data_IF_731607596771
#
_entry.id   IF_731607596771
#
_cell.length_a   1.000
_cell.length_b   1.000
_cell.length_c   1.000
_cell.angle_alpha   90.00
_cell.angle_beta   90.00
_cell.angle_gamma   90.00
#
_symmetry.space_group_name_H-M   'P 1'
#
loop_
_entity.id
_entity.type
_entity.pdbx_description
1 polymer ?
#
# COMPACT_ATOMS: atom_id res chain seq x y z
N UNK A 1 -28.61 25.10 9.62
CA UNK A 1 -27.53 23.60 9.13
C UNK A 1 -25.89 23.84 9.60
N UNK A 2 -25.56 24.29 11.05
CA UNK A 2 -23.80 24.46 11.06
C UNK A 2 -22.87 23.18 10.58
N UNK A 3 -22.21 23.85 9.97
CA UNK A 3 -21.43 22.78 9.15
C UNK A 3 -19.96 22.97 10.08
N UNK A 4 -19.95 22.00 11.27
CA UNK A 4 -18.61 21.19 11.70
C UNK A 4 -17.21 21.69 11.11
N UNK A 5 -16.23 22.34 11.54
CA UNK A 5 -15.11 22.63 10.75
C UNK A 5 -14.41 21.38 10.97
N UNK A 6 -13.86 20.92 9.89
CA UNK A 6 -12.50 19.83 9.60
C UNK A 6 -11.43 19.74 10.44
N UNK A 7 -10.86 18.66 11.74
CA UNK A 7 -9.52 18.94 12.01
C UNK A 7 -8.65 19.11 11.17
N UNK A 8 -7.95 20.51 11.17
CA UNK A 8 -6.56 20.66 10.60
C UNK A 8 -5.10 19.46 10.80
N UNK A 9 -4.60 19.22 9.95
CA UNK A 9 -3.82 18.02 9.46
C UNK A 9 -1.99 18.79 10.51
N UNK A 10 -2.18 18.81 11.29
CA UNK A 10 -0.55 19.00 11.37
C UNK A 10 0.53 18.32 11.01
N UNK A 11 0.78 18.96 10.02
CA UNK A 11 1.89 17.95 9.46
C UNK A 11 3.56 18.38 9.83
N UNK A 12 3.17 18.32 11.04
CA UNK A 12 4.80 18.79 11.89
C UNK A 12 5.17 17.39 12.49
N UNK A 13 5.41 16.09 11.85
CA UNK A 13 5.70 14.89 12.65
C UNK A 13 7.67 15.02 12.26
N UNK A 14 8.26 16.17 13.10
CA UNK A 14 9.20 16.33 13.48
C UNK A 14 9.00 16.62 15.22
N UNK A 15 9.11 14.90 15.82
CA UNK A 15 9.65 15.31 17.25
C UNK A 15 9.37 14.29 17.95
N UNK A 16 10.57 13.61 18.52
CA UNK A 16 11.15 12.62 19.43
C UNK A 16 11.76 11.05 18.31
N UNK A 17 12.77 11.70 18.36
CA UNK A 17 14.18 11.23 17.68
C UNK A 17 15.06 11.28 18.58
N UNK A 18 15.91 10.31 19.53
CA UNK A 18 16.62 9.44 20.08
C UNK A 18 17.49 10.77 20.48
N UNK A 19 17.87 11.15 21.75
CA UNK A 19 19.02 12.81 21.41
C UNK A 19 20.47 12.47 20.75
N UNK A 20 20.69 11.39 21.08
CA UNK A 20 22.77 10.98 20.77
C UNK A 20 22.57 10.62 19.04
N UNK A 21 21.23 9.84 18.67
CA UNK A 21 21.70 9.74 17.66
C UNK A 21 21.23 11.09 16.44
N UNK A 22 20.44 11.98 16.81
CA UNK A 22 20.20 12.88 16.27
C UNK A 22 21.61 14.54 16.48
N UNK A 23 22.33 13.82 17.50
CA UNK A 23 23.74 15.23 17.72
C UNK A 23 24.70 14.29 16.69
N UNK A 24 24.87 13.10 16.20
CA UNK A 24 25.82 12.72 15.24
C UNK A 24 25.61 13.24 14.29
N UNK A 25 24.19 12.93 13.49
CA UNK A 25 24.00 13.63 12.49
C UNK A 25 24.04 14.70 12.08
N UNK A 26 23.43 15.56 13.12
CA UNK A 26 23.25 17.19 12.84
C UNK A 26 24.89 17.18 12.62
N UNK A 27 26.24 16.78 13.28
CA UNK A 27 27.72 17.42 13.40
C UNK A 27 28.02 16.43 12.13
N UNK A 28 27.41 15.21 11.43
CA UNK A 28 28.10 15.03 9.95
C UNK A 28 27.44 16.03 9.14
N UNK A 29 26.21 16.38 9.04
CA UNK A 29 25.78 17.19 7.95
C UNK A 29 26.55 18.96 7.90
N UNK A 30 26.79 19.55 9.14
CA UNK A 30 27.49 20.51 9.37
C UNK A 30 28.87 20.62 8.59
N UNK A 31 29.62 19.02 9.11
CA UNK A 31 31.19 18.96 8.77
C UNK A 31 31.11 18.67 7.25
N UNK A 32 30.09 18.74 6.73
CA UNK A 32 30.10 17.88 5.19
C UNK A 32 28.89 18.95 4.65
N UNK A 33 29.57 20.22 4.82
CA UNK A 33 28.50 21.26 3.98
C UNK A 33 28.38 21.31 2.61
N UNK A 34 29.61 21.10 1.97
CA UNK A 34 29.71 20.65 0.27
C UNK A 34 29.20 19.73 -0.40
N UNK A 35 28.61 18.86 0.67
CA UNK A 35 28.91 17.54 0.35
C UNK A 35 26.82 17.29 0.51
N UNK A 36 26.63 18.21 1.42
CA UNK A 36 24.93 18.60 1.62
C UNK A 36 23.71 18.03 0.71
N UNK A 37 23.83 18.42 -0.90
CA UNK A 37 23.24 18.51 -1.62
C UNK A 37 23.52 16.46 -1.93
N UNK A 38 24.41 15.92 -2.34
CA UNK A 38 24.52 14.44 -2.49
C UNK A 38 23.58 13.83 -1.20
N UNK A 39 24.08 14.29 0.15
CA UNK A 39 23.32 13.87 1.04
C UNK A 39 21.90 13.64 0.86
N UNK A 40 21.31 14.98 0.79
CA UNK A 40 19.79 15.19 0.95
C UNK A 40 19.33 14.57 0.01
N UNK A 41 20.04 14.13 -1.29
CA UNK A 41 19.60 13.83 -2.44
C UNK A 41 19.40 11.63 -2.51
N UNK A 42 20.46 11.64 -1.58
CA UNK A 42 20.79 10.21 -1.03
C UNK A 42 19.22 9.85 -0.10
N UNK A 43 18.99 10.58 0.86
CA UNK A 43 17.72 10.47 1.46
C UNK A 43 16.15 10.48 1.05
N UNK A 44 16.31 11.47 0.13
CA UNK A 44 15.17 11.72 -0.63
C UNK A 44 15.14 10.47 -1.16
N UNK A 45 16.11 10.02 -2.28
CA UNK A 45 15.85 8.38 -2.94
C UNK A 45 15.86 7.35 -2.52
N UNK A 46 16.55 7.26 -0.90
CA UNK A 46 15.76 5.80 0.30
C UNK A 46 14.43 6.13 0.34
N UNK A 47 13.85 7.33 0.88
CA UNK A 47 12.87 7.29 1.10
C UNK A 47 11.67 7.27 0.28
N UNK A 48 11.75 7.32 -0.82
CA UNK A 48 11.21 7.10 -2.34
C UNK A 48 11.30 5.49 -2.60
N UNK A 49 12.27 4.91 -2.45
CA UNK A 49 12.82 3.55 -2.57
C UNK A 49 11.96 2.54 -1.89
N UNK A 50 12.00 3.30 -0.72
CA UNK A 50 11.13 2.21 0.62
C UNK A 50 9.48 2.26 0.56
N UNK A 51 9.01 3.70 -0.23
CA UNK A 51 8.17 3.61 -0.38
C UNK A 51 7.60 2.53 -1.41
N UNK A 52 8.27 2.58 -2.26
CA UNK A 52 7.97 1.95 -3.80
C UNK A 52 8.16 0.04 -3.47
N UNK A 53 9.46 0.20 -2.54
CA UNK A 53 9.15 -1.61 -1.95
C UNK A 53 8.11 -1.93 -1.35
N UNK A 54 7.36 -0.82 -0.25
CA UNK A 54 6.16 -1.49 0.24
C UNK A 54 5.30 -1.20 -0.70
N UNK A 55 4.75 0.25 -1.25
CA UNK A 55 4.00 -0.25 -2.59
C UNK A 55 3.82 -1.26 -3.16
N UNK A 56 4.93 -1.86 -3.95
CA UNK A 56 5.23 -3.38 -5.03
C UNK A 56 4.53 -4.00 -3.72
N UNK A 57 4.57 -4.46 -2.56
CA UNK A 57 4.44 -5.67 -1.46
C UNK A 57 3.05 -5.82 -1.10
N UNK A 58 2.47 -4.06 -1.35
CA UNK A 58 0.78 -4.54 -0.96
C UNK A 58 0.20 -4.90 -2.45
N UNK A 59 0.73 -4.19 -3.20
CA UNK A 59 -0.24 -5.00 -5.07
C UNK A 59 -0.04 -6.39 -5.02
N UNK A 60 1.29 -7.34 -5.21
CA UNK A 60 1.84 -8.22 -4.91
C UNK A 60 0.82 -9.08 -4.19
N UNK A 61 0.82 -8.58 -2.74
CA UNK A 61 -0.16 -9.54 -1.86
C UNK A 61 -1.71 -9.11 -2.25
N UNK A 62 -2.24 -8.46 -2.88
CA UNK A 62 -3.17 -7.93 -4.03
C UNK A 62 -3.72 -8.65 -4.57
N UNK A 63 -2.49 -8.74 -5.70
CA UNK A 63 -2.87 -9.94 -6.44
C UNK A 63 -2.63 -11.78 -5.70
N UNK A 64 -1.89 -11.95 -4.95
CA UNK A 64 -2.40 -13.35 -4.06
C UNK A 64 -3.45 -13.69 -4.17
N UNK A 65 -4.19 -12.92 -3.21
CA UNK A 65 -5.76 -12.52 -2.91
C UNK A 65 -6.66 -12.24 -3.44
N UNK A 66 -6.50 -12.45 -5.01
CA UNK A 66 -7.48 -11.77 -5.79
C UNK A 66 -8.32 -10.70 -5.37
N UNK A 67 -7.39 -9.74 -4.71
CA UNK A 67 -8.12 -8.33 -4.61
C UNK A 67 -8.00 -7.49 -5.34
N UNK A 68 -8.79 -6.52 -5.80
CA UNK A 68 -8.52 -5.03 -6.89
C UNK A 68 -8.25 -4.11 -5.64
N UNK A 69 -7.25 -3.66 -5.91
CA UNK A 69 -6.89 -2.02 -4.81
C UNK A 69 -8.17 -0.87 -5.76
N UNK A 70 -8.66 -0.40 -4.13
CA UNK A 70 -9.53 0.55 -4.74
C UNK A 70 -9.57 2.04 -5.89
N UNK A 71 -8.03 2.25 -5.74
CA UNK A 71 -7.76 3.23 -6.69
C UNK A 71 -7.70 2.81 -8.16
N UNK A 72 -7.20 1.62 -8.36
CA UNK A 72 -8.00 0.72 -9.97
C UNK A 72 -9.32 0.77 -10.09
N UNK A 73 -10.19 0.89 -9.27
CA UNK A 73 -11.50 0.52 -9.31
C UNK A 73 -12.00 2.02 -9.43
N UNK A 74 -11.66 3.31 -8.84
CA UNK A 74 -11.82 4.39 -9.38
C UNK A 74 -11.10 4.90 -10.68
N UNK A 75 -9.79 4.67 -10.78
CA UNK A 75 -9.89 4.75 -12.20
C UNK A 75 -10.64 4.42 -13.28
N UNK A 76 -11.28 3.49 -13.63
CA UNK A 76 -11.46 2.73 -14.14
C UNK A 76 -13.27 3.33 -14.05
N UNK A 77 -13.86 3.82 -12.95
CA UNK A 77 -14.99 3.79 -12.88
C UNK A 77 -15.49 4.83 -13.66
N UNK A 78 -15.27 6.06 -14.73
CA UNK A 78 -15.71 6.73 -15.36
C UNK A 78 -15.50 6.27 -16.76
N UNK A 79 -14.28 5.10 -17.28
CA UNK A 79 -14.38 4.47 -18.46
C UNK A 79 -15.04 3.60 -18.79
N UNK A 80 -16.04 3.18 -17.76
CA UNK A 80 -17.06 2.01 -17.95
C UNK A 80 -18.36 3.09 -18.49
N UNK A 81 -18.33 3.80 -19.78
CA UNK A 81 -19.34 4.32 -20.25
C UNK A 81 -20.32 3.04 -20.59
N UNK A 82 -21.24 2.72 -20.05
CA UNK A 82 -22.28 1.49 -19.87
C UNK A 82 -23.24 2.05 -18.60
N UNK A 83 -23.98 2.76 -19.44
CA UNK A 83 -25.27 3.27 -18.49
C UNK A 83 -26.13 1.55 -18.28
N UNK A 84 -25.34 1.10 -17.52
CA UNK A 84 -26.46 -0.34 -16.93
C UNK A 84 -28.02 0.42 -16.27
N UNK A 85 -28.93 0.78 -17.26
CA UNK A 85 -30.23 0.79 -16.86
C UNK A 85 -30.26 -0.67 -15.58
N UNK A 86 -31.24 -0.45 -14.83
CA UNK A 86 -31.75 -1.05 -13.54
C UNK A 86 -32.35 -2.41 -13.89
N UNK A 87 -32.43 -2.35 -15.46
CA UNK A 87 -33.47 -3.78 -16.41
C UNK A 87 -32.25 -4.63 -16.73
N UNK A 88 -31.18 -4.09 -17.14
CA UNK A 88 -30.10 -4.95 -17.80
C UNK A 88 -30.45 -6.64 -17.33
N UNK A 89 -30.16 -7.32 -18.21
CA UNK A 89 -30.61 -8.82 -17.93
C UNK A 89 -29.25 -9.22 -17.15
N UNK A 90 -29.64 -10.35 -16.15
CA UNK A 90 -28.31 -10.39 -15.25
C UNK A 90 -27.11 -11.49 -15.73
N UNK A 91 -27.40 -11.91 -17.04
CA UNK A 91 -26.15 -12.29 -17.84
C UNK A 91 -25.45 -11.64 -18.53
N UNK A 92 -25.93 -10.41 -18.72
CA UNK A 92 -25.23 -8.96 -19.43
C UNK A 92 -24.49 -8.65 -18.05
N UNK A 93 -24.94 -8.28 -17.28
CA UNK A 93 -24.45 -7.50 -16.17
C UNK A 93 -23.36 -8.66 -15.38
N UNK A 94 -23.12 -10.04 -15.23
CA UNK A 94 -22.57 -10.79 -15.24
C UNK A 94 -21.12 -11.31 -16.01
N UNK A 95 -21.57 -10.94 -17.35
CA UNK A 95 -20.82 -10.74 -18.53
C UNK A 95 -19.61 -9.19 -18.07
N UNK A 96 -20.15 -8.19 -17.80
CA UNK A 96 -19.56 -7.19 -18.25
C UNK A 96 -18.88 -7.30 -16.62
N UNK A 97 -19.10 -7.38 -15.35
CA UNK A 97 -18.85 -7.74 -14.29
C UNK A 97 -17.35 -8.52 -14.45
N UNK A 98 -17.55 -9.70 -15.34
CA UNK A 98 -15.98 -10.34 -15.46
C UNK A 98 -15.10 -9.65 -16.41
N UNK A 99 -15.52 -9.12 -17.29
CA UNK A 99 -15.35 -8.31 -18.24
C UNK A 99 -13.94 -7.17 -17.78
N UNK A 100 -14.87 -6.66 -16.69
CA UNK A 100 -14.35 -5.21 -15.77
C UNK A 100 -13.20 -6.19 -15.16
N UNK A 101 -13.37 -7.18 -14.21
CA UNK A 101 -12.53 -7.88 -13.39
C UNK A 101 -11.21 -8.05 -14.22
N UNK A 102 -11.28 -8.46 -15.38
CA UNK A 102 -10.44 -8.85 -16.03
C UNK A 102 -9.74 -7.99 -16.60
N UNK A 103 -9.75 -6.94 -16.78
CA UNK A 103 -9.38 -5.73 -17.07
C UNK A 103 -8.31 -4.58 -15.93
N UNK A 104 -9.36 -4.93 -14.77
CA UNK A 104 -8.63 -4.30 -13.59
C UNK A 104 -7.37 -5.30 -13.19
N UNK A 105 -7.72 -6.75 -13.05
CA UNK A 105 -6.40 -7.30 -12.95
C UNK A 105 -5.13 -7.37 -14.12
N UNK A 106 -5.32 -7.02 -15.32
CA UNK A 106 -4.77 -6.94 -15.96
C UNK A 106 -3.31 -5.26 -15.81
N UNK A 107 -4.48 -4.35 -14.98
CA UNK A 107 -3.75 -3.11 -14.95
C UNK A 107 -3.12 -3.38 -14.03
N UNK A 108 -3.34 -3.81 -12.64
CA UNK A 108 -2.49 -4.20 -11.32
C UNK A 108 -1.47 -5.37 -11.72
N UNK A 109 -1.15 -6.23 -12.73
CA UNK A 109 0.19 -6.80 -13.66
C UNK A 109 0.75 -5.71 -13.87
N UNK A 110 0.57 -4.53 -14.77
CA UNK A 110 1.20 -3.81 -15.61
C UNK A 110 1.56 -3.10 -14.51
N UNK A 111 1.09 -2.56 -13.66
CA UNK A 111 1.59 -1.82 -12.43
C UNK A 111 2.55 -2.60 -11.74
N UNK A 112 2.19 -3.45 -11.17
CA UNK A 112 3.42 -4.76 -10.52
C UNK A 112 4.96 -4.58 -11.67
N UNK A 113 4.40 -4.73 -12.86
CA UNK A 113 5.49 -5.23 -13.65
C UNK A 113 6.46 -3.72 -13.77
N UNK A 114 5.68 -1.94 -13.84
CA UNK A 114 6.31 -0.77 -14.09
C UNK A 114 6.83 -0.65 -12.69
N UNK A 115 6.22 -1.33 -11.69
CA UNK A 115 6.84 -0.63 -9.90
C UNK A 115 8.15 -1.42 -10.32
N UNK A 116 8.18 -2.99 -10.48
CA UNK A 116 9.37 -3.45 -10.74
C UNK A 116 10.69 -3.02 -11.17
N UNK A 117 10.14 -2.72 -12.47
CA UNK A 117 11.42 -1.73 -13.63
C UNK A 117 12.22 -0.86 -12.96
N UNK A 118 10.66 0.48 -12.50
CA UNK A 118 11.33 1.54 -11.09
C UNK A 118 12.11 1.37 -10.50
N UNK A 119 11.74 -0.22 -9.53
CA UNK A 119 12.56 -0.15 -8.45
C UNK A 119 13.99 -0.62 -8.81
N UNK A 120 14.28 -1.46 -9.96
CA UNK A 120 15.18 -1.67 -10.72
C UNK A 120 16.49 -0.55 -10.73
N UNK A 121 15.83 0.22 -11.67
CA UNK A 121 16.80 1.55 -11.83
C UNK A 121 16.90 2.65 -10.16
N UNK A 122 15.79 3.03 -9.98
CA UNK A 122 15.91 3.45 -8.53
C UNK A 122 17.10 2.64 -7.48
N UNK A 123 16.82 1.24 -7.52
CA UNK A 123 18.10 0.78 -7.05
C UNK A 123 19.99 1.06 -7.35
N UNK A 124 19.85 0.95 -8.94
CA UNK A 124 21.12 1.23 -8.80
C UNK A 124 21.21 2.61 -8.65
N UNK A 125 20.84 3.57 -8.76
CA UNK A 125 20.97 5.15 -8.70
C UNK A 125 20.87 5.40 -7.09
N UNK A 126 20.72 4.58 -6.23
CA UNK A 126 21.01 4.59 -4.83
C UNK A 126 22.21 3.91 -4.26
N UNK A 127 22.54 2.73 -5.64
CA UNK A 127 23.98 2.08 -4.87
C UNK A 127 25.39 3.15 -5.49
N UNK A 128 24.98 3.64 -6.47
CA UNK A 128 26.01 5.09 -6.90
C UNK A 128 26.22 6.17 -6.06
N UNK A 129 24.63 6.48 -5.81
CA UNK A 129 24.73 7.35 -4.27
C UNK A 129 25.82 6.95 -3.12
N UNK A 130 25.06 5.62 -2.44
CA UNK A 130 26.25 5.30 -1.68
C UNK A 130 27.59 5.53 -1.62
N UNK A 131 28.01 4.54 -3.46
CA UNK A 131 29.54 4.81 -3.47
C UNK A 131 29.71 6.44 -3.19
N UNK A 132 29.21 7.13 -3.56
CA UNK A 132 29.51 8.55 -3.79
C UNK A 132 29.66 9.35 -2.37
N UNK A 133 28.85 9.06 -0.91
CA UNK A 133 28.89 9.56 -0.16
C UNK A 133 30.31 8.50 0.58
N UNK A 134 30.59 7.80 0.29
CA UNK A 134 31.30 6.83 0.82
C UNK A 134 32.90 7.56 0.47
N UNK A 135 32.97 8.03 -1.02
CA UNK A 135 34.18 8.65 -1.58
C UNK A 135 34.03 10.09 -0.54
N UNK A 136 33.07 10.29 -0.22
CA UNK A 136 32.90 12.12 0.36
C UNK A 136 33.19 12.30 1.75
N UNK A 137 32.86 10.83 2.51
CA UNK A 137 33.05 10.93 4.32
C UNK A 137 34.20 10.17 4.46
N UNK A 138 35.15 10.11 5.84
CA UNK A 138 35.64 9.15 6.03
C UNK A 138 34.41 8.20 6.83
N UNK A 139 35.53 6.89 6.68
CA UNK A 139 34.88 5.49 6.94
C UNK A 139 33.81 5.66 8.75
N UNK A 140 34.00 6.06 9.12
CA UNK A 140 33.60 6.35 10.48
C UNK A 140 32.25 6.73 10.18
N UNK A 141 32.17 8.14 9.68
CA UNK A 141 31.38 8.99 9.53
C UNK A 141 30.04 8.12 8.46
N UNK A 142 30.63 7.69 7.42
CA UNK A 142 30.01 7.20 6.46
C UNK A 142 29.25 6.09 7.14
N UNK A 143 30.05 5.23 7.51
CA UNK A 143 28.98 4.01 8.78
C UNK A 143 27.83 4.58 9.58
N UNK A 144 28.11 5.22 10.19
CA UNK A 144 27.58 6.05 11.29
C UNK A 144 26.21 6.48 10.57
N UNK A 145 26.57 7.53 9.63
CA UNK A 145 25.80 8.14 8.34
C UNK A 145 24.43 6.84 7.72
N UNK A 146 25.07 5.30 7.42
CA UNK A 146 24.11 4.85 6.85
C UNK A 146 23.62 4.02 7.69
N UNK A 147 23.92 3.95 9.13
CA UNK A 147 23.08 3.11 10.52
C UNK A 147 21.96 3.96 10.46
N UNK A 148 22.29 5.31 10.85
CA UNK A 148 21.15 6.12 11.03
C UNK A 148 19.71 6.28 9.98
N UNK A 149 20.33 5.91 8.58
CA UNK A 149 19.58 6.07 7.44
C UNK A 149 18.66 4.78 7.47
N UNK A 150 19.51 3.79 7.75
CA UNK A 150 18.85 2.11 8.35
C UNK A 150 17.47 2.04 9.13
N UNK A 151 18.08 2.94 10.43
CA UNK A 151 17.09 3.36 11.11
C UNK A 151 15.57 3.96 10.80
N UNK A 152 16.18 4.53 9.82
CA UNK A 152 14.94 5.65 9.26
C UNK A 152 14.32 4.76 8.29
N UNK A 153 15.05 4.05 7.39
CA UNK A 153 14.30 3.37 6.91
C UNK A 153 13.32 2.21 7.23
N UNK A 154 13.41 1.60 8.77
CA UNK A 154 13.16 0.75 9.49
C UNK A 154 11.73 1.18 9.94
N UNK A 155 11.66 2.43 10.21
CA UNK A 155 10.83 3.16 10.87
C UNK A 155 9.30 3.61 9.63
N UNK A 156 10.33 3.70 8.56
CA UNK A 156 9.32 4.17 7.44
C UNK A 156 8.47 2.82 7.24
N UNK A 157 9.49 1.38 6.91
CA UNK A 157 8.81 0.38 6.63
C UNK A 157 7.83 -0.01 7.23
N UNK A 158 8.05 0.05 8.78
CA UNK A 158 6.72 -0.51 9.37
C UNK A 158 5.54 0.29 9.54
N UNK A 159 6.01 2.04 9.69
CA UNK A 159 4.63 2.44 9.48
C UNK A 159 3.83 2.41 8.11
N UNK A 160 4.48 1.85 6.83
CA UNK A 160 4.30 1.78 5.73
C UNK A 160 3.25 0.36 5.98
N UNK A 161 3.91 -0.74 6.42
CA UNK A 161 3.76 -1.87 6.05
C UNK A 161 2.53 -2.09 6.93
N UNK A 162 2.38 -1.59 8.40
CA UNK A 162 0.70 -1.26 8.68
C UNK A 162 -0.21 -0.58 8.10
N UNK A 163 -0.37 0.18 7.32
CA UNK A 163 -1.00 1.07 7.10
C UNK A 163 -1.26 0.27 5.60
N UNK A 164 -0.54 -0.75 5.00
CA UNK A 164 -0.52 -1.62 4.00
C UNK A 164 -1.61 -2.51 4.41
N UNK A 165 -1.29 -3.18 5.52
CA UNK A 165 -2.20 -4.34 5.99
C UNK A 165 -3.89 -3.92 6.45
N UNK A 166 -3.83 -2.52 6.70
CA UNK A 166 -5.43 -1.82 7.09
C UNK A 166 -5.71 -1.90 6.15
N UNK A 167 -5.40 -0.97 4.85
CA UNK A 167 -5.43 -1.10 3.68
C UNK A 167 -6.16 -2.37 2.73
N UNK A 168 -5.28 -3.29 2.62
CA UNK A 168 -5.27 -4.89 2.49
C UNK A 168 -7.10 -5.27 3.59
N UNK A 169 -6.68 -5.41 4.78
CA UNK A 169 -7.85 -6.57 5.31
C UNK A 169 -9.24 -5.21 4.92
N UNK A 170 -9.15 -3.84 4.56
CA UNK A 170 -10.43 -3.30 4.23
C UNK A 170 -10.84 -3.92 2.79
N UNK A 171 -10.08 -3.93 1.43
CA UNK A 171 -10.13 -4.62 0.86
C UNK A 171 -10.90 -6.09 1.16
N UNK A 172 -10.67 -6.71 1.81
CA UNK A 172 -11.02 -8.16 1.59
C UNK A 172 -12.54 -8.29 2.84
N UNK A 173 -12.57 -7.34 3.34
CA UNK A 173 -13.98 -7.49 3.75
C UNK A 173 -14.97 -6.69 3.01
N UNK A 174 -14.42 -5.72 2.46
CA UNK A 174 -15.25 -5.62 1.48
C UNK A 174 -16.10 -6.07 0.36
N UNK A 175 -14.78 -7.15 -0.33
CA UNK A 175 -15.53 -8.35 -0.77
C UNK A 175 -16.39 -9.47 0.30
N UNK A 176 -15.77 -9.51 1.19
CA UNK A 176 -16.31 -10.90 1.65
C UNK A 176 -18.20 -9.84 2.14
N UNK A 177 -17.96 -8.61 2.22
CA UNK A 177 -19.56 -8.10 2.73
C UNK A 177 -20.70 -8.03 1.56
N UNK A 178 -19.70 -7.59 0.12
CA UNK A 178 -20.07 -8.19 -0.91
C UNK A 178 -20.74 -9.64 -1.34
N UNK A 179 -20.11 -10.42 -1.39
CA UNK A 179 -20.38 -11.90 -1.32
C UNK A 179 -21.72 -11.75 -0.54
N UNK A 180 -21.53 -11.32 0.57
CA UNK A 180 -22.50 -11.93 1.36
C UNK A 180 -23.83 -11.07 1.05
N UNK A 181 -24.12 -9.70 0.60
CA UNK A 181 -25.13 -9.64 0.28
C UNK A 181 -25.68 -10.30 -1.13
N UNK A 182 -24.88 -10.23 -2.17
CA UNK A 182 -25.36 -10.98 -3.19
C UNK A 182 -25.95 -12.40 -2.90
N UNK A 183 -25.58 -12.91 -1.65
CA UNK A 183 -26.54 -14.56 -1.12
C UNK A 183 -27.64 -14.63 -0.84
N UNK A 184 -28.30 -14.38 -2.22
CA UNK A 184 -29.81 -14.73 -1.68
C UNK A 184 -30.37 -15.85 -1.06
N UNK A 185 -29.40 -16.75 -1.04
CA UNK A 185 -29.67 -17.69 -0.12
C UNK A 185 -29.53 -18.21 1.52
N UNK A 186 -30.42 -17.03 2.21
CA UNK A 186 -29.87 -17.14 3.69
C UNK A 186 -31.09 -18.87 3.95
N UNK A 187 -31.36 -19.25 3.20
CA UNK A 187 -32.04 -20.66 3.26
C UNK A 187 -31.63 -21.60 3.02
N UNK A 188 -30.64 -21.47 2.55
CA UNK A 188 -29.32 -23.35 2.32
C UNK A 188 -29.03 -23.15 4.26
N UNK A 189 -28.52 -22.02 5.09
CA UNK A 189 -28.47 -22.66 6.48
C UNK A 189 -29.27 -21.78 7.30
N UNK A 190 -30.18 -22.87 8.09
CA UNK A 190 -30.29 -22.57 8.79
C UNK A 190 -29.47 -22.73 10.47
N UNK A 191 -29.17 -22.01 10.80
CA UNK A 191 -28.36 -21.95 12.27
C UNK A 191 -29.62 -22.66 13.15
N UNK A 192 -29.06 -23.94 13.59
CA UNK A 192 -29.95 -24.39 14.77
C UNK A 192 -30.08 -24.32 16.15
N UNK A 193 -28.19 -23.58 16.33
CA UNK A 193 -27.67 -23.40 17.64
C UNK A 193 -28.32 -21.78 18.18
N UNK A 194 -28.12 -21.61 18.97
CA UNK A 194 -28.49 -20.20 19.69
C UNK A 194 -27.17 -19.57 19.80
N UNK A 195 -26.06 -19.92 18.75
CA UNK A 195 -25.43 -18.68 19.05
C UNK A 195 -24.90 -18.52 17.40
N UNK A 196 -24.43 -17.14 17.47
CA UNK A 196 -24.47 -16.14 16.51
C UNK A 196 -22.76 -17.05 16.06
N UNK A 197 -23.16 -17.18 14.39
CA UNK A 197 -22.02 -17.72 13.79
C UNK A 197 -21.23 -15.88 13.31
N UNK A 198 -19.39 -16.12 13.59
CA UNK A 198 -18.62 -14.81 13.44
C UNK A 198 -19.12 -14.66 11.78
N UNK A 199 -18.93 -13.22 11.25
CA UNK A 199 -19.00 -13.01 10.17
C UNK A 199 -18.21 -13.92 8.73
N UNK A 200 -17.21 -13.90 9.14
CA UNK A 200 -16.39 -14.89 8.21
C UNK A 200 -16.39 -16.18 7.90
N UNK A 201 -17.48 -16.32 9.05
CA UNK A 201 -18.23 -18.75 8.78
C UNK A 201 -19.21 -18.08 7.91
N UNK A 202 -19.87 -17.03 8.80
CA UNK A 202 -21.23 -16.92 7.50
C UNK A 202 -20.84 -16.85 5.93
N UNK A 203 -19.63 -16.04 5.64
CA UNK A 203 -18.86 -16.04 4.57
C UNK A 203 -18.79 -16.94 3.92
N UNK A 204 -18.30 -18.06 4.64
CA UNK A 204 -17.94 -19.47 4.00
C UNK A 204 -18.76 -20.59 3.35
N UNK A 205 -20.01 -20.23 4.76
CA UNK A 205 -20.88 -21.31 4.62
C UNK A 205 -21.94 -20.81 3.33
N UNK A 206 -21.67 -19.70 3.58
CA UNK A 206 -22.59 -18.85 1.83
C UNK A 206 -22.11 -18.95 0.82
N UNK A 207 -20.64 -19.75 0.81
CA UNK A 207 -20.81 -20.19 -0.63
C UNK A 207 -20.94 -21.82 -1.07
N UNK A 208 -22.07 -22.53 -0.33
CA UNK A 208 -22.73 -23.64 -0.60
C UNK A 208 -22.53 -24.88 -0.22
N UNK A 209 -22.18 -26.11 -0.37
CA UNK A 209 -22.64 -27.23 0.22
C UNK A 209 -21.37 -28.07 0.38
N UNK A 210 -20.91 -27.01 -0.72
CA UNK A 210 -19.24 -27.62 -0.97
C UNK A 210 -17.75 -27.32 -0.44
N UNK A 211 -18.42 -26.44 0.72
CA UNK A 211 -17.36 -25.23 1.31
C UNK A 211 -17.51 -25.57 3.21
#
# INVERSE_FOLDING_TARGET
MERSPEPSININGRHAVCTATNMSYAKIKTKYKDSKRTINKFQLTLVKLTKLKSSLKFLLKCRKSNLIPNFIKNLTQHLTILTTDNKTHPDITRTLTRHTHFYHTKILNLLIKHKHNLLQEQTKHMEKAKTNIEQLMTTDDAKAFFESERNIENKITTTLKKRQETKHDKLRDQRNLALADNNTQREWFVNKTKIEFPPNVVALLAKGPKF
#
